data_IF_162151400271
#
_entry.id   IF_162151400271
#
_cell.length_a   1.000
_cell.length_b   1.000
_cell.length_c   1.000
_cell.angle_alpha   90.00
_cell.angle_beta   90.00
_cell.angle_gamma   90.00
#
_symmetry.space_group_name_H-M   'P 1'
#
loop_
_entity.id
_entity.type
_entity.pdbx_description
1 polymer ?
#
# COMPACT_ATOMS: atom_id res chain seq x y z
N UNK A 1 -1.26 8.13 -15.65
CA UNK A 1 -1.08 7.27 -14.51
C UNK A 1 -1.33 8.05 -12.77
N UNK A 2 -1.50 9.53 -12.93
CA UNK A 2 -2.01 9.64 -11.87
C UNK A 2 -3.18 9.40 -11.45
N UNK A 3 -3.98 9.60 -12.03
CA UNK A 3 -5.87 9.13 -12.16
C UNK A 3 -5.80 8.21 -11.54
N UNK A 4 -5.01 6.92 -12.03
CA UNK A 4 -5.10 5.52 -11.47
C UNK A 4 -4.64 5.47 -10.28
N UNK A 5 -3.26 6.34 -9.62
CA UNK A 5 -2.88 6.27 -8.64
C UNK A 5 -3.59 6.56 -7.90
N UNK A 6 -4.84 7.64 -7.79
CA UNK A 6 -5.50 8.07 -7.11
C UNK A 6 -6.98 7.24 -7.08
N UNK A 7 -7.70 6.84 -8.35
CA UNK A 7 -8.72 6.13 -8.36
C UNK A 7 -8.94 4.47 -7.90
N UNK A 8 -7.65 3.90 -7.87
CA UNK A 8 -7.01 2.26 -8.10
C UNK A 8 -5.85 2.15 -6.93
N UNK A 9 -5.16 2.30 -7.39
CA UNK A 9 -3.81 1.46 -6.77
C UNK A 9 -3.83 2.27 -5.03
N UNK A 10 -3.76 3.34 -4.69
CA UNK A 10 -3.64 3.65 -3.02
C UNK A 10 -4.86 2.86 -2.55
N UNK A 11 -5.92 3.15 -3.26
CA UNK A 11 -7.73 2.72 -2.15
C UNK A 11 -7.41 1.05 -2.11
N UNK A 12 -7.04 0.24 -3.66
CA UNK A 12 -6.97 -0.92 -3.64
C UNK A 12 -5.56 -2.02 -2.72
N UNK A 13 -4.43 -1.18 -2.43
CA UNK A 13 -3.42 -1.26 -1.82
C UNK A 13 -3.65 -1.41 -0.01
N UNK A 14 -4.38 -0.06 0.19
CA UNK A 14 -4.54 0.19 1.28
C UNK A 14 -5.49 -0.76 1.91
N UNK A 15 -6.95 -0.79 1.22
CA UNK A 15 -7.96 -1.79 1.83
C UNK A 15 -7.10 -3.20 1.60
N UNK A 16 -6.15 -3.77 1.13
CA UNK A 16 -5.53 -5.23 1.31
C UNK A 16 -4.44 -5.32 2.17
N UNK A 17 -4.12 -3.86 2.71
CA UNK A 17 -3.21 -4.32 4.13
C UNK A 17 -3.96 -4.30 5.14
N UNK A 18 -5.03 -3.66 5.32
CA UNK A 18 -6.07 -3.07 6.64
C UNK A 18 -6.87 -4.93 6.48
N UNK A 19 -7.32 -5.30 5.66
CA UNK A 19 -7.96 -7.11 5.68
C UNK A 19 -6.80 -7.71 5.96
N UNK A 20 -5.27 -7.29 5.43
CA UNK A 20 -4.25 -8.69 6.07
C UNK A 20 -4.22 -9.47 4.76
N UNK A 21 -4.64 -9.38 3.44
CA UNK A 21 -4.82 -9.98 2.15
C UNK A 21 -3.28 -10.36 2.03
N UNK A 22 -3.04 -10.65 2.21
CA UNK A 22 -1.12 -11.38 1.77
C UNK A 22 -1.42 -11.84 -0.13
N UNK A 23 -2.47 -12.23 -0.13
CA UNK A 23 -2.36 -12.80 -1.87
C UNK A 23 -2.48 -11.65 -2.69
N UNK A 24 -3.64 -10.78 -2.26
CA UNK A 24 -3.13 -9.77 -2.88
C UNK A 24 -1.93 -8.79 -3.15
N UNK A 25 -1.43 -8.68 -2.16
CA UNK A 25 -0.49 -7.97 -1.49
C UNK A 25 0.75 -8.55 -2.44
N UNK A 26 1.30 -10.01 -2.07
CA UNK A 26 2.39 -11.03 -2.93
C UNK A 26 1.99 -10.30 -4.86
N UNK A 27 1.13 -10.55 -4.90
CA UNK A 27 0.93 -9.96 -6.62
C UNK A 27 1.43 -8.69 -7.06
N UNK A 28 0.96 -7.75 -6.17
CA UNK A 28 1.18 -6.06 -6.18
C UNK A 28 2.58 -5.80 -5.91
N UNK A 29 3.04 -6.15 -5.13
CA UNK A 29 3.80 -5.55 -4.45
C UNK A 29 5.71 -6.22 -5.17
N UNK A 30 6.66 -5.42 -5.08
CA UNK A 30 8.11 -5.89 -4.71
C UNK A 30 8.22 -6.69 -3.49
N UNK A 31 9.14 -7.43 -3.82
CA UNK A 31 9.58 -8.50 -2.47
C UNK A 31 9.97 -7.64 -1.19
N UNK A 32 10.73 -6.44 -1.21
CA UNK A 32 11.00 -5.76 -0.09
C UNK A 32 9.50 -5.26 0.65
N UNK A 33 8.67 -4.60 -0.36
CA UNK A 33 7.67 -4.05 0.19
C UNK A 33 6.62 -5.14 0.44
N UNK A 34 6.32 -6.34 0.01
CA UNK A 34 5.46 -7.36 0.57
C UNK A 34 6.37 -7.63 1.82
N UNK A 35 7.12 -8.15 2.28
CA UNK A 35 7.81 -8.33 3.36
C UNK A 35 7.46 -7.48 4.52
N UNK A 36 8.24 -6.19 4.04
CA UNK A 36 7.71 -4.97 4.98
C UNK A 36 5.93 -5.11 5.79
N UNK A 37 5.12 -5.34 4.69
CA UNK A 37 3.66 -5.72 5.19
C UNK A 37 3.19 -6.84 5.67
N UNK A 38 3.52 -7.57 5.24
CA UNK A 38 3.42 -9.10 5.78
C UNK A 38 4.03 -9.27 7.25
N UNK A 39 4.97 -8.54 7.38
CA UNK A 39 5.45 -8.86 8.86
C UNK A 39 4.76 -8.30 9.83
N UNK A 40 3.82 -6.58 9.60
CA UNK A 40 2.31 -6.36 10.48
C UNK A 40 1.39 -7.09 10.08
N UNK A 41 1.24 -8.14 9.07
CA UNK A 41 0.15 -8.86 9.24
C UNK A 41 0.45 -10.34 10.04
N UNK A 42 1.58 -10.31 9.75
CA UNK A 42 2.15 -11.54 11.31
C UNK A 42 1.47 -11.31 12.29
N UNK A 43 2.48 -10.45 13.07
CA UNK A 43 2.05 -10.14 13.91
C UNK A 43 0.95 -9.84 14.68
N UNK A 44 -0.02 -8.92 13.79
CA UNK A 44 -1.58 -8.64 14.61
C UNK A 44 -1.94 -10.24 14.28
N UNK A 45 -1.74 -11.30 13.60
CA UNK A 45 -2.73 -12.51 13.35
C UNK A 45 -2.17 -13.09 14.75
N UNK A 46 -0.67 -13.46 14.91
CA UNK A 46 -0.35 -13.78 16.06
C UNK A 46 -0.84 -13.79 17.58
N UNK A 47 -1.53 -12.18 17.55
CA UNK A 47 -1.89 -11.36 18.74
C UNK A 47 -3.02 -11.79 18.73
N UNK A 48 -4.15 -12.06 17.47
CA UNK A 48 -5.43 -12.52 17.60
C UNK A 48 -5.98 -11.41 17.25
N UNK A 49 -5.62 -10.49 16.74
CA UNK A 49 -6.60 -9.01 16.38
C UNK A 49 -6.29 -8.60 14.83
N UNK A 50 -7.26 -7.59 14.75
CA UNK A 50 -7.40 -7.12 13.16
C UNK A 50 -7.59 -5.16 13.20
N UNK A 51 -7.20 -5.01 12.32
CA UNK A 51 -7.64 -3.68 12.36
C UNK A 51 -8.86 -3.17 11.79
N UNK A 52 -9.52 -2.36 11.94
CA UNK A 52 -10.82 -1.93 10.98
C UNK A 52 -10.37 -1.70 9.87
N UNK A 53 -11.14 -1.84 8.61
CA UNK A 53 -10.78 -2.22 7.14
C UNK A 53 -11.33 -1.09 6.50
N UNK A 54 -12.33 -0.24 7.26
CA UNK A 54 -13.31 0.36 6.76
C UNK A 54 -12.10 2.44 6.45
N UNK A 55 -12.08 2.24 5.10
CA UNK A 55 -11.20 3.48 4.72
C UNK A 55 -12.69 4.80 3.99
N UNK A 56 -12.64 5.23 4.80
CA UNK A 56 -13.43 6.57 4.83
C UNK A 56 -13.44 7.59 4.07
N UNK A 57 -12.21 7.77 3.62
CA UNK A 57 -11.91 8.78 2.52
C UNK A 57 -10.34 8.56 2.07
N UNK A 58 -10.51 9.02 0.88
CA UNK A 58 -9.08 8.51 0.15
C UNK A 58 -8.81 9.91 -0.51
N UNK A 59 -7.91 10.96 -0.83
CA UNK A 59 -7.75 11.75 -1.08
C UNK A 59 -6.45 12.12 -0.93
N UNK A 60 -5.90 13.45 -1.88
CA UNK A 60 -4.44 14.33 -1.35
C UNK A 60 -3.56 13.21 -2.09
N UNK A 61 -3.75 13.14 -3.04
CA UNK A 61 -2.72 12.01 -4.30
C UNK A 61 -1.60 13.10 -5.10
N UNK A 62 -0.71 13.09 -4.31
CA UNK A 62 0.27 14.04 -4.38
C UNK A 62 1.68 13.50 -4.91
N UNK A 63 1.96 13.86 -6.64
CA UNK A 63 3.53 13.32 -7.23
C UNK A 63 4.50 13.88 -6.38
N UNK A 64 5.07 13.41 -5.73
CA UNK A 64 6.00 14.19 -4.64
C UNK A 64 7.37 14.28 -5.08
N UNK A 65 7.98 12.79 -6.28
CA UNK A 65 9.42 12.86 -6.70
C UNK A 65 9.15 11.83 -7.96
N UNK A 66 10.36 11.80 -8.38
CA UNK A 66 10.55 10.12 -8.81
C UNK A 66 11.86 9.94 -8.77
N UNK A 67 12.45 8.55 -8.84
CA UNK A 67 13.47 7.90 -8.33
C UNK A 67 14.65 7.56 -9.84
N UNK A 68 15.19 7.82 -10.29
CA UNK A 68 15.72 7.30 -11.79
C UNK A 68 16.35 5.94 -11.39
N UNK A 69 16.21 4.90 -12.32
CA UNK A 69 17.18 3.77 -11.81
C UNK A 69 18.72 4.38 -12.19
N UNK A 70 19.63 3.95 -11.50
CA UNK A 70 20.98 4.17 -11.57
C UNK A 70 21.96 3.47 -12.61
N UNK A 71 20.70 2.42 -13.49
CA UNK A 71 21.43 1.98 -14.73
C UNK A 71 20.74 2.85 -16.19
N UNK A 72 21.44 3.53 -17.27
CA UNK A 72 20.73 3.44 -18.30
C UNK A 72 19.71 2.90 -18.69
N UNK A 73 18.40 3.71 -18.99
CA UNK A 73 17.28 3.05 -19.31
C UNK A 73 17.61 2.34 -20.56
N UNK A 74 17.50 0.96 -20.73
CA UNK A 74 16.91 0.27 -21.77
C UNK A 74 16.06 0.06 -21.60
N UNK A 75 14.82 1.07 -22.11
CA UNK A 75 13.67 1.02 -22.17
C UNK A 75 12.92 0.45 -24.04
N UNK A 76 14.07 -0.27 -24.36
CA UNK A 76 13.18 -0.68 -25.61
C UNK A 76 13.74 -2.02 -26.25
N UNK A 77 14.41 -3.06 -24.89
CA UNK A 77 14.75 -4.35 -25.26
C UNK A 77 14.39 -5.48 -24.47
N UNK A 78 14.45 -6.49 -24.71
CA UNK A 78 13.43 -7.80 -24.03
C UNK A 78 14.26 -8.38 -22.88
N UNK A 79 15.08 -7.80 -22.40
CA UNK A 79 15.29 -8.15 -21.13
C UNK A 79 15.78 -6.93 -19.83
N UNK A 80 14.22 -7.00 -19.32
CA UNK A 80 14.03 -5.47 -18.36
C UNK A 80 14.35 -6.74 -16.94
N UNK A 81 15.16 -5.48 -16.45
CA UNK A 81 15.04 -6.29 -14.59
C UNK A 81 14.70 -5.18 -14.32
N UNK A 82 13.80 -5.68 -12.94
CA UNK A 82 13.01 -4.97 -12.24
C UNK A 82 13.21 -3.43 -12.24
N UNK A 83 14.46 -3.15 -11.37
CA UNK A 83 15.62 -1.90 -11.01
C UNK A 83 15.79 -1.28 -11.86
N UNK A 84 15.43 -1.68 -13.44
CA UNK A 84 16.03 -0.53 -14.40
C UNK A 84 14.60 0.60 -14.89
N UNK A 85 13.34 0.51 -14.20
CA UNK A 85 12.60 1.31 -14.41
C UNK A 85 12.66 2.78 -13.79
N UNK A 86 12.16 3.50 -13.75
CA UNK A 86 11.85 4.91 -12.88
C UNK A 86 10.47 4.61 -11.85
N UNK A 87 10.97 4.85 -10.74
CA UNK A 87 10.15 5.19 -9.49
C UNK A 87 9.43 6.39 -9.74
N UNK A 88 7.70 5.96 -9.22
CA UNK A 88 7.08 7.32 -9.28
C UNK A 88 6.73 7.30 -7.58
N UNK A 89 7.17 8.58 -6.75
CA UNK A 89 6.63 8.61 -5.42
C UNK A 89 5.33 9.43 -4.85
N UNK A 90 4.64 8.94 -5.09
CA UNK A 90 3.41 9.48 -4.46
C UNK A 90 3.61 10.05 -2.69
N UNK A 91 2.52 10.81 -2.33
CA UNK A 91 1.99 11.03 -0.98
C UNK A 91 0.50 10.64 -1.18
N UNK A 92 -0.08 9.98 -0.11
CA UNK A 92 -1.58 10.40 -0.49
C UNK A 92 -2.42 10.44 1.42
N UNK A 93 -3.69 10.92 1.53
CA UNK A 93 -4.30 10.76 2.95
C UNK A 93 -5.19 9.71 2.70
N UNK A 94 -5.21 9.31 3.75
CA UNK A 94 -6.80 8.06 4.55
C UNK A 94 -7.27 8.21 5.35
N UNK A 95 -8.07 8.36 5.28
CA UNK A 95 -9.45 8.78 6.51
C UNK A 95 -9.65 7.06 7.14
N UNK A 96 -9.44 6.64 7.78
CA UNK A 96 -9.85 5.55 8.52
C UNK A 96 -9.83 5.49 10.40
N UNK A 97 -10.63 4.56 10.67
CA UNK A 97 -10.98 4.14 12.16
C UNK A 97 -9.80 3.49 12.24
N UNK A 98 -9.05 4.20 14.13
CA UNK A 98 -7.64 3.81 14.03
C UNK A 98 -8.50 2.85 15.45
N UNK A 99 -9.42 1.77 15.42
CA UNK A 99 -9.57 0.29 16.04
C UNK A 99 -9.17 -0.82 16.02
N UNK A 100 -8.43 -1.25 16.88
CA UNK A 100 -8.12 -2.97 16.73
C UNK A 100 -8.87 -3.55 17.67
N UNK A 101 -9.94 -5.09 16.70
CA UNK A 101 -10.32 -5.47 17.58
C UNK A 101 -10.18 -6.59 17.54
N UNK A 102 -10.30 -7.65 18.89
CA UNK A 102 -9.56 -9.13 19.16
C UNK A 102 -10.74 -9.96 17.55
N UNK A 103 -10.33 -11.02 16.79
CA UNK A 103 -10.60 -11.64 16.36
C UNK A 103 -11.64 -12.68 16.69
N UNK A 104 -11.67 -13.12 18.04
CA UNK A 104 -12.28 -14.23 18.67
C UNK A 104 -13.77 -13.65 19.63
N UNK A 105 -13.57 -12.38 19.63
CA UNK A 105 -14.83 -11.78 20.43
C UNK A 105 -15.32 -10.49 19.87
N UNK A 106 -14.67 -9.74 18.78
CA UNK A 106 -14.85 -8.32 17.98
C UNK A 106 -14.73 -7.41 19.02
N UNK A 107 -14.24 -7.55 20.15
CA UNK A 107 -14.09 -6.50 21.22
C UNK A 107 -13.32 -5.44 20.70
N UNK A 108 -13.11 -4.70 20.70
CA UNK A 108 -11.89 -3.37 21.00
C UNK A 108 -10.91 -3.35 22.06
N UNK A 109 -10.08 -4.32 21.60
CA UNK A 109 -8.51 -4.24 22.12
C UNK A 109 -7.72 -3.05 21.73
N UNK A 110 -7.10 -1.80 21.46
CA UNK A 110 -6.75 -0.74 21.50
C UNK A 110 -7.55 -0.07 19.89
N UNK A 111 -7.38 1.53 20.85
CA UNK A 111 -7.90 2.74 20.07
C UNK A 111 -9.76 2.11 20.59
N UNK A 112 -10.57 3.26 19.67
CA UNK A 112 -11.90 3.62 19.86
C UNK A 112 -12.72 3.43 18.46
N UNK A 113 -13.73 3.14 18.31
CA UNK A 113 -14.77 3.44 17.36
C UNK A 113 -15.26 4.72 16.62
N UNK A 114 -14.55 4.99 17.40
CA UNK A 114 -14.92 6.80 16.90
C UNK A 114 -13.53 7.90 16.91
N UNK A 115 -12.57 7.00 16.94
CA UNK A 115 -11.12 7.25 16.83
C UNK A 115 -10.81 7.65 15.17
N UNK A 116 -11.11 8.30 14.70
CA UNK A 116 -10.77 8.96 13.02
C UNK A 116 -9.48 9.20 12.74
N UNK A 117 -8.77 8.79 12.37
CA UNK A 117 -7.58 9.29 12.09
C UNK A 117 -7.25 9.22 10.78
N UNK A 118 -6.59 10.48 10.11
CA UNK A 118 -6.15 11.31 8.88
C UNK A 118 -4.79 10.27 8.65
N UNK A 119 -4.25 9.71 7.90
CA UNK A 119 -2.76 8.78 7.87
C UNK A 119 -2.45 9.05 6.67
N UNK A 120 -1.04 9.73 6.39
CA UNK A 120 -0.55 10.02 5.24
C UNK A 120 0.38 8.80 4.94
N UNK A 121 0.02 8.05 3.69
CA UNK A 121 1.04 7.38 3.04
C UNK A 121 1.75 8.14 2.09
N UNK A 122 3.35 7.82 2.04
CA UNK A 122 3.76 7.48 1.26
C UNK A 122 4.08 6.42 0.03
N UNK A 123 4.00 6.32 -1.11
CA UNK A 123 4.46 5.37 -1.84
C UNK A 123 5.46 5.40 -3.17
N UNK A 124 6.04 3.99 -3.42
CA UNK A 124 6.88 4.29 -4.72
C UNK A 124 6.38 3.39 -5.60
N UNK A 125 6.00 3.29 -6.96
CA UNK A 125 5.55 2.68 -7.85
C UNK A 125 6.27 2.68 -9.34
N UNK A 126 6.28 1.48 -9.62
CA UNK A 126 7.38 1.27 -11.34
C UNK A 126 6.06 0.70 -12.00
N UNK A 127 6.67 0.36 -13.63
CA UNK A 127 5.91 -0.50 -14.11
C UNK A 127 6.55 -2.04 -13.55
N UNK A 128 5.49 -2.66 -13.63
CA UNK A 128 5.37 -4.07 -13.39
C UNK A 128 6.50 -4.89 -14.64
N UNK A 129 7.54 -5.38 -13.99
CA UNK A 129 8.55 -6.09 -14.99
C UNK A 129 7.84 -7.12 -15.80
N UNK A 130 6.45 -7.89 -15.58
CA UNK A 130 5.86 -8.97 -16.23
C UNK A 130 4.04 -8.80 -16.26
N UNK A 131 3.84 -7.34 -17.03
CA UNK A 131 2.41 -7.07 -16.49
C UNK A 131 1.45 -8.02 -17.08
N UNK A 132 1.68 -9.42 -17.80
CA UNK A 132 0.96 -10.06 -17.59
C UNK A 132 0.64 -11.13 -16.87
N UNK A 133 0.88 -10.64 -15.84
CA UNK A 133 0.77 -12.05 -14.79
C UNK A 133 -0.43 -11.83 -13.95
N UNK A 134 -0.88 -13.24 -14.02
CA UNK A 134 -2.28 -13.46 -13.24
C UNK A 134 -2.61 -12.91 -12.29
N UNK A 135 -3.91 -12.43 -11.86
CA UNK A 135 -4.33 -11.24 -11.18
C UNK A 135 -3.93 -10.24 -10.59
N UNK A 136 -3.32 -9.52 -11.57
CA UNK A 136 -2.83 -7.90 -11.89
C UNK A 136 -3.92 -7.25 -12.28
N UNK A 137 -4.42 -6.33 -11.10
CA UNK A 137 -5.36 -5.33 -11.37
C UNK A 137 -5.07 -4.31 -12.01
N UNK A 138 -3.81 -4.44 -12.17
CA UNK A 138 -3.06 -3.12 -13.45
C UNK A 138 -1.65 -3.08 -12.94
N UNK A 139 -0.85 -2.41 -14.54
CA UNK A 139 0.60 -2.85 -14.60
C UNK A 139 1.30 -2.44 -13.80
N UNK A 140 0.88 -2.00 -12.81
CA UNK A 140 1.86 -1.55 -12.03
C UNK A 140 2.80 -1.97 -10.22
N UNK A 141 3.64 -2.12 -10.42
CA UNK A 141 3.97 -2.75 -8.91
C UNK A 141 4.80 -1.74 -8.05
N UNK A 142 4.24 -2.09 -6.57
CA UNK A 142 4.63 -1.31 -5.58
C UNK A 142 6.25 -1.52 -4.88
N UNK A 143 6.93 -0.43 -4.70
CA UNK A 143 8.21 -1.17 -4.57
C UNK A 143 8.37 -0.87 -2.91
N UNK A 144 8.20 0.46 -2.65
CA UNK A 144 8.21 0.98 -1.50
C UNK A 144 6.21 1.84 -0.65
N UNK A 145 6.21 1.44 0.16
CA UNK A 145 5.10 1.92 0.92
C UNK A 145 5.13 1.72 2.59
N UNK A 146 5.00 3.05 2.99
CA UNK A 146 5.21 3.39 4.52
C UNK A 146 3.94 4.44 4.97
N UNK A 147 3.61 4.36 6.02
CA UNK A 147 3.17 5.70 6.88
C UNK A 147 4.29 6.22 7.57
N UNK A 148 3.85 8.15 7.24
CA UNK A 148 4.70 8.93 7.10
C UNK A 148 3.97 9.74 8.36
N UNK A 149 2.92 9.57 8.42
CA UNK A 149 1.96 10.75 9.60
C UNK A 149 0.84 10.04 9.83
N UNK A 150 0.69 10.59 11.29
CA UNK A 150 -0.90 9.62 11.51
C UNK A 150 -1.49 10.74 12.75
N UNK A 151 -2.63 11.05 12.27
CA UNK A 151 -3.05 12.56 12.87
C UNK A 151 -4.39 12.06 13.75
N UNK A 152 -5.41 12.72 14.63
CA UNK A 152 -6.22 12.56 15.25
C UNK A 152 -6.78 13.81 14.25
N UNK A 153 -8.05 13.49 13.77
CA UNK A 153 -9.10 14.62 13.03
C UNK A 153 -10.70 14.42 13.32
N UNK A 154 -11.06 13.64 14.62
CA UNK A 154 -12.23 13.61 14.98
C UNK A 154 -11.93 12.85 16.77
#
# INVERSE_FOLDING_TARGET
MHNMMERVIAAHIVQAFLLGDEGTLAVHCAEGAFAAMRASIIERRAQKVRLDSEILQLGNVELVGARRSLTPPICATQNFSADECPWFVYTFTCQQVNCLRSEVDGRVVEGREDDIRRVVYSIAVSKHPKPETEGLLYPWMIREIAIIGSEAVW
#
